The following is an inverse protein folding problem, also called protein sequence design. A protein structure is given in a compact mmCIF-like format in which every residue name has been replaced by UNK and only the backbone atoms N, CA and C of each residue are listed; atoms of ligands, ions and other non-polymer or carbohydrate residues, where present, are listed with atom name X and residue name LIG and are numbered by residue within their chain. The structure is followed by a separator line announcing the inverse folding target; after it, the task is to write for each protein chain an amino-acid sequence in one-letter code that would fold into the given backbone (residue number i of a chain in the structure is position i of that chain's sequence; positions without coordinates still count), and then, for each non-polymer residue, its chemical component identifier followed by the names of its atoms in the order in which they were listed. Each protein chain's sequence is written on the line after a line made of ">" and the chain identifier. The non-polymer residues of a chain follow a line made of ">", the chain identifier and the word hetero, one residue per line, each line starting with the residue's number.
data_IF_579098474587
#
_entry.id   IF_579098474587
#
_cell.length_a   1.000
_cell.length_b   1.000
_cell.length_c   1.000
_cell.angle_alpha   90.00
_cell.angle_beta   90.00
_cell.angle_gamma   90.00
#
_symmetry.space_group_name_H-M   'P 1'
#
loop_
_entity.id
_entity.type
_entity.pdbx_description
1 polymer ?
#
# COMPACT_ATOMS: atom_id res chain seq x y z
N UNK A 1 25.69 -19.11 -12.19
CA UNK A 1 24.98 -18.29 -10.85
C UNK A 1 23.94 -18.68 -10.31
N UNK A 2 24.11 -19.13 -9.01
CA UNK A 2 22.37 -18.89 -8.31
C UNK A 2 22.08 -17.40 -8.53
N UNK A 3 20.94 -17.72 -9.33
CA UNK A 3 20.53 -15.85 -9.04
C UNK A 3 20.23 -15.70 -7.36
N UNK A 4 20.38 -14.35 -7.39
CA UNK A 4 20.48 -14.09 -6.39
C UNK A 4 19.53 -13.95 -5.66
N UNK A 5 19.18 -14.40 -4.17
CA UNK A 5 17.67 -14.70 -3.49
C UNK A 5 17.19 -13.15 -3.19
N UNK A 6 18.12 -12.21 -3.46
CA UNK A 6 17.03 -11.04 -3.67
C UNK A 6 16.59 -10.55 -5.38
N UNK A 7 17.01 -10.74 -6.24
CA UNK A 7 16.29 -11.02 -7.42
C UNK A 7 15.15 -11.48 -7.34
N UNK A 8 14.82 -12.73 -6.90
CA UNK A 8 13.10 -13.46 -6.66
C UNK A 8 12.55 -12.59 -5.34
N UNK A 9 13.06 -11.99 -4.70
CA UNK A 9 12.24 -11.29 -3.87
C UNK A 9 11.82 -9.91 -4.22
N UNK A 10 12.88 -9.46 -5.15
CA UNK A 10 12.04 -8.25 -5.94
C UNK A 10 10.83 -8.44 -6.95
N UNK A 11 11.37 -9.78 -8.22
CA UNK A 11 10.48 -9.54 -8.58
C UNK A 11 9.19 -10.20 -8.20
N UNK A 12 9.12 -11.08 -7.13
CA UNK A 12 7.75 -11.18 -6.12
C UNK A 12 7.21 -10.30 -5.76
N UNK A 13 8.20 -8.91 -5.39
CA UNK A 13 7.40 -7.88 -4.59
C UNK A 13 6.43 -7.28 -6.29
N UNK A 14 7.13 -7.20 -7.11
CA UNK A 14 6.52 -6.97 -8.57
C UNK A 14 5.14 -7.40 -8.21
N UNK A 15 5.44 -8.50 -8.43
CA UNK A 15 4.29 -9.60 -8.92
C UNK A 15 3.02 -9.27 -7.96
N UNK A 16 3.47 -9.21 -6.71
CA UNK A 16 2.49 -8.90 -5.53
C UNK A 16 1.72 -7.24 -5.80
N UNK A 17 2.39 -6.25 -6.35
CA UNK A 17 2.26 -5.21 -6.54
C UNK A 17 1.15 -5.20 -8.06
N UNK A 18 0.99 -6.12 -8.32
CA UNK A 18 0.06 -6.40 -9.61
C UNK A 18 -1.10 -6.93 -8.92
N UNK A 19 -1.37 -7.31 -7.99
CA UNK A 19 -2.33 -8.13 -7.51
C UNK A 19 -2.07 -9.75 -8.13
N UNK A 20 -1.13 -10.72 -8.16
CA UNK A 20 -0.68 -11.62 -8.31
C UNK A 20 -0.87 -12.82 -7.85
N UNK A 21 -1.76 -13.96 -7.78
CA UNK A 21 -2.02 -14.71 -6.43
C UNK A 21 -0.90 -15.69 -6.44
N UNK A 22 -0.53 -16.20 -5.43
CA UNK A 22 0.08 -17.03 -4.69
C UNK A 22 0.84 -17.55 -5.27
N UNK A 23 -0.15 -18.49 -6.07
CA UNK A 23 0.09 -20.13 -7.03
C UNK A 23 0.72 -19.35 -8.17
N UNK A 24 0.63 -18.07 -8.44
CA UNK A 24 1.05 -17.90 -10.29
C UNK A 24 2.47 -17.19 -9.92
N UNK A 25 2.31 -16.50 -8.45
CA UNK A 25 3.81 -16.30 -8.45
C UNK A 25 5.01 -17.42 -8.04
N UNK A 26 4.25 -18.48 -7.64
CA UNK A 26 5.30 -19.34 -7.37
C UNK A 26 5.57 -19.86 -8.74
N UNK A 27 4.58 -20.21 -9.42
CA UNK A 27 4.76 -20.51 -11.09
C UNK A 27 5.88 -19.37 -12.21
N UNK A 28 5.66 -18.20 -11.94
CA UNK A 28 6.31 -17.34 -12.45
C UNK A 28 7.98 -17.41 -12.29
N UNK A 29 7.99 -17.03 -10.46
CA UNK A 29 9.24 -17.90 -10.11
C UNK A 29 9.77 -19.12 -10.70
N UNK A 30 9.24 -20.23 -10.54
CA UNK A 30 10.01 -21.38 -11.03
C UNK A 30 10.09 -21.40 -13.02
N UNK A 31 9.41 -20.67 -13.34
CA UNK A 31 9.51 -19.96 -15.01
C UNK A 31 10.83 -19.91 -15.21
N UNK A 32 10.81 -18.17 -14.29
CA UNK A 32 11.98 -17.54 -14.87
C UNK A 32 13.25 -18.09 -13.64
N UNK A 33 13.43 -18.33 -12.91
CA UNK A 33 14.93 -18.91 -11.75
C UNK A 33 14.57 -20.21 -11.65
N UNK A 34 13.83 -21.07 -12.24
CA UNK A 34 14.31 -22.52 -12.02
C UNK A 34 13.40 -23.06 -10.96
N UNK A 35 13.53 -22.33 -9.82
CA UNK A 35 12.82 -22.73 -8.43
C UNK A 35 11.86 -21.68 -8.26
N UNK A 36 11.22 -21.93 -7.39
CA UNK A 36 10.15 -20.68 -6.63
C UNK A 36 11.02 -20.47 -5.04
N UNK A 37 9.94 -19.83 -4.50
CA UNK A 37 10.47 -19.52 -3.01
C UNK A 37 10.16 -19.89 -1.78
N UNK A 38 10.86 -19.66 -1.34
CA UNK A 38 9.74 -20.82 0.57
C UNK A 38 8.32 -20.17 0.88
N UNK A 39 7.42 -20.96 1.10
CA UNK A 39 6.17 -20.46 1.06
C UNK A 39 6.58 -19.74 2.68
N UNK A 40 7.03 -19.46 2.99
CA UNK A 40 7.28 -18.59 4.70
C UNK A 40 7.49 -17.34 4.25
N UNK A 41 8.39 -17.14 3.26
CA UNK A 41 9.51 -15.71 2.99
C UNK A 41 7.94 -15.62 1.90
N UNK A 42 7.61 -15.65 0.79
CA UNK A 42 6.57 -15.40 -0.06
C UNK A 42 5.21 -15.37 1.41
N UNK A 43 4.84 -15.91 1.72
CA UNK A 43 3.72 -15.39 2.65
C UNK A 43 4.35 -14.17 3.91
N UNK A 44 4.88 -13.95 4.26
CA UNK A 44 5.43 -12.52 4.90
C UNK A 44 5.23 -11.64 3.71
N UNK A 45 5.71 -11.91 3.13
CA UNK A 45 5.61 -10.51 1.76
C UNK A 45 4.35 -10.29 1.45
N UNK A 46 3.50 -10.42 1.49
CA UNK A 46 2.18 -10.79 1.28
C UNK A 46 1.19 -9.72 2.45
N UNK A 47 1.86 -10.75 3.50
CA UNK A 47 1.08 -9.98 4.73
C UNK A 47 1.85 -8.72 4.97
N UNK A 48 2.98 -8.22 4.31
CA UNK A 48 3.64 -7.01 4.31
C UNK A 48 3.01 -6.11 3.23
N UNK A 49 2.49 -6.46 2.18
CA UNK A 49 1.74 -5.77 0.95
C UNK A 49 0.75 -5.21 1.23
N UNK A 50 -0.04 -6.49 2.18
CA UNK A 50 -1.96 -6.14 2.30
C UNK A 50 -1.34 -5.32 3.21
N UNK A 51 -0.52 -5.36 4.92
CA UNK A 51 -0.25 -4.02 5.76
C UNK A 51 -0.16 -3.32 4.90
N UNK A 52 0.81 -2.46 3.68
CA UNK A 52 0.91 -1.22 3.36
C UNK A 52 -0.02 -0.84 2.64
N UNK A 53 -0.87 -1.63 2.23
CA UNK A 53 -2.14 -1.09 1.53
C UNK A 53 -3.27 -0.38 2.42
N UNK A 54 -3.80 -1.28 3.62
CA UNK A 54 -4.19 -0.65 4.66
C UNK A 54 -3.57 0.26 5.25
N UNK A 55 -2.26 0.91 5.53
CA UNK A 55 -1.56 1.98 6.25
C UNK A 55 -2.13 3.00 4.64
N UNK A 56 -1.99 2.96 3.76
CA UNK A 56 -2.22 4.07 2.49
C UNK A 56 -3.87 4.40 2.13
N UNK A 57 -4.90 3.54 2.67
CA UNK A 57 -5.98 3.11 3.12
C UNK A 57 -6.10 3.98 3.98
N UNK A 58 -5.81 3.66 5.31
CA UNK A 58 -5.59 4.58 6.50
C UNK A 58 -5.35 6.29 6.39
N UNK A 59 -4.07 6.31 5.48
CA UNK A 59 -3.53 7.79 4.98
C UNK A 59 -4.59 8.23 4.18
N UNK A 60 -5.26 7.90 3.39
CA UNK A 60 -6.44 8.51 2.34
C UNK A 60 -7.39 8.91 3.75
N UNK A 61 -8.00 8.21 3.86
CA UNK A 61 -9.26 8.51 5.37
C UNK A 61 -8.60 10.00 6.28
N UNK A 62 -7.97 9.72 6.74
CA UNK A 62 -7.43 10.56 7.78
C UNK A 62 -7.00 11.88 6.54
N UNK A 63 -6.55 11.84 5.48
CA UNK A 63 -6.26 13.13 4.59
C UNK A 63 -7.46 13.55 4.17
N UNK A 64 -8.86 13.26 3.89
CA UNK A 64 -9.94 13.47 3.98
C UNK A 64 -10.00 14.10 5.06
N UNK A 65 -10.28 13.53 5.81
CA UNK A 65 -10.94 14.02 6.94
C UNK A 65 -10.41 15.35 7.53
N UNK A 66 -8.91 15.77 7.74
CA UNK A 66 -8.59 16.70 7.84
C UNK A 66 -8.86 17.52 6.69
N UNK A 67 -9.04 17.29 5.64
CA UNK A 67 -9.60 18.44 4.69
C UNK A 67 -10.81 18.50 4.93
N UNK A 68 -11.85 18.26 5.58
CA UNK A 68 -13.50 18.74 6.09
C UNK A 68 -13.04 19.33 7.11
N UNK A 69 -12.27 19.37 7.85
CA UNK A 69 -12.04 19.93 9.03
C UNK A 69 -11.40 21.33 8.97
N UNK A 70 -10.67 21.39 7.80
CA UNK A 70 -10.10 22.92 7.46
C UNK A 70 -11.01 23.37 6.98
N UNK A 71 -12.06 22.73 6.24
CA UNK A 71 -12.72 23.61 5.36
C UNK A 71 -14.08 23.86 6.34
N UNK A 72 -14.33 23.48 7.36
CA UNK A 72 -15.23 23.68 8.52
C UNK A 72 -14.47 24.78 9.35
N UNK A 73 -13.41 24.90 9.62
CA UNK A 73 -12.92 25.55 10.80
C UNK A 73 -12.90 27.43 9.95
N UNK A 74 -12.40 27.47 8.23
CA UNK A 74 -12.65 28.26 7.75
C UNK A 74 -13.83 28.98 7.53
N UNK A 75 -15.09 28.82 6.99
CA UNK A 75 -16.36 28.26 7.12
C UNK A 75 -16.93 29.19 8.54
N UNK A 76 -16.73 28.51 10.16
CA UNK A 76 -16.61 28.84 11.29
C UNK A 76 -16.11 30.56 11.20
N UNK A 77 -14.59 30.44 10.82
CA UNK A 77 -14.24 31.81 10.93
C UNK A 77 -14.92 32.75 10.20
N UNK A 78 -15.37 32.48 9.17
CA UNK A 78 -16.67 33.69 8.15
C UNK A 78 -17.39 34.07 8.67
N UNK A 79 -18.18 33.09 9.37
CA UNK A 79 -19.43 33.33 9.97
C UNK A 79 -19.19 34.32 11.29
N UNK A 80 -18.04 33.97 12.28
CA UNK A 80 -17.57 34.94 13.00
C UNK A 80 -17.65 36.20 12.65
N UNK A 81 -16.66 36.40 11.60
CA UNK A 81 -16.10 37.46 11.20
C UNK A 81 -17.37 38.33 10.86
N UNK A 82 -18.28 37.97 10.34
CA UNK A 82 -19.55 38.36 9.72
C UNK A 82 -20.56 39.33 10.89
N UNK A 83 -20.28 38.59 11.72
CA UNK A 83 -21.54 38.52 13.12
C UNK A 83 -20.35 39.83 14.04
N UNK A 84 -19.33 39.84 13.54
CA UNK A 84 -18.77 41.03 14.47
C UNK A 84 -18.57 42.45 13.75
N UNK A 85 -18.97 42.57 12.38
CA UNK A 85 -18.99 43.84 11.56
C UNK A 85 -20.48 44.32 11.32
N UNK A 86 -21.28 43.46 11.93
CA UNK A 86 -23.11 43.91 12.19
C UNK A 86 -23.34 44.45 13.89
#
# INVERSE_FOLDING_TARGET
>A
MPKSSKEKQEYANFLLQKGISYAQIQEELKNRYGSGMSNTTLQRMILETDRIKELEDKMKDISLELKMYKKMYYELLEAVKEKIKE
#
